data_IF_466659398812
#
_entry.id   IF_466659398812
#
_cell.length_a   1.000
_cell.length_b   1.000
_cell.length_c   1.000
_cell.angle_alpha   90.00
_cell.angle_beta   90.00
_cell.angle_gamma   90.00
#
_symmetry.space_group_name_H-M   'P 1'
#
loop_
_entity.id
_entity.type
_entity.pdbx_description
1 polymer ?
#
# COMPACT_ATOMS: atom_id res chain seq x y z
N UNK A 1 18.84 71.48 -13.58
CA UNK A 1 19.80 70.48 -13.24
C UNK A 1 19.24 69.33 -13.65
N UNK A 2 19.84 68.59 -14.81
CA UNK A 2 19.49 67.38 -15.63
C UNK A 2 19.72 66.12 -14.53
N UNK A 3 19.22 65.56 -14.28
CA UNK A 3 19.10 64.35 -13.25
C UNK A 3 18.14 63.16 -14.12
N UNK A 4 18.75 61.82 -13.79
CA UNK A 4 18.16 60.34 -14.38
C UNK A 4 17.97 59.94 -13.12
N UNK A 5 16.71 59.09 -12.73
CA UNK A 5 15.89 58.35 -12.09
C UNK A 5 16.93 56.79 -12.20
N UNK A 6 17.49 56.16 -10.78
CA UNK A 6 17.81 54.33 -10.91
C UNK A 6 16.84 54.17 -9.49
N UNK A 7 16.16 52.94 -9.99
CA UNK A 7 15.58 52.19 -9.11
C UNK A 7 16.60 51.25 -9.05
N UNK A 8 17.40 51.18 -7.53
CA UNK A 8 18.24 49.92 -6.77
C UNK A 8 17.22 49.19 -6.36
N UNK A 9 17.60 47.86 -7.15
CA UNK A 9 16.26 45.84 -6.06
C UNK A 9 17.52 45.06 -5.42
N UNK A 10 17.66 45.05 -4.11
CA UNK A 10 18.24 44.42 -3.43
C UNK A 10 17.46 43.44 -3.32
N UNK A 11 17.48 41.99 -3.65
CA UNK A 11 16.64 40.91 -3.62
C UNK A 11 16.75 39.52 -2.75
N UNK A 12 16.56 39.60 -1.87
CA UNK A 12 16.87 38.64 -0.29
C UNK A 12 15.77 37.24 -0.36
N UNK A 13 15.79 36.98 -0.03
CA UNK A 13 15.42 35.33 0.00
C UNK A 13 13.78 35.30 1.04
N UNK A 14 13.43 36.85 1.78
CA UNK A 14 12.33 37.18 2.53
C UNK A 14 12.05 38.22 2.73
N UNK A 15 12.93 38.91 2.06
CA UNK A 15 12.93 40.59 1.64
C UNK A 15 13.27 40.97 0.70
N UNK A 16 12.52 42.15 0.20
CA UNK A 16 13.32 43.26 -1.05
C UNK A 16 13.52 44.75 -0.69
N UNK A 17 14.91 45.17 -0.63
CA UNK A 17 15.12 46.19 0.13
C UNK A 17 15.60 46.64 -1.60
N UNK A 18 14.84 48.25 -1.60
CA UNK A 18 14.66 49.30 -2.72
C UNK A 18 15.22 50.59 -2.50
N UNK A 19 15.88 51.23 -3.47
CA UNK A 19 16.26 52.32 -2.86
C UNK A 19 15.71 53.20 -4.61
N UNK A 20 15.18 54.63 -4.84
CA UNK A 20 15.08 55.24 -6.03
C UNK A 20 16.34 56.61 -5.45
N UNK A 21 17.24 56.54 -6.31
CA UNK A 21 18.10 57.99 -6.62
C UNK A 21 17.85 58.31 -7.51
N UNK A 22 18.25 60.03 -7.42
CA UNK A 22 18.07 61.12 -8.45
C UNK A 22 19.80 61.23 -8.29
N UNK A 23 20.61 60.90 -9.56
CA UNK A 23 21.98 61.28 -10.07
C UNK A 23 22.30 61.85 -11.22
N UNK A 24 23.22 62.97 -11.09
CA UNK A 24 23.23 63.62 -12.44
C UNK A 24 23.37 62.98 -13.43
N UNK A 25 23.11 63.51 -14.87
CA UNK A 25 23.23 63.09 -16.04
C UNK A 25 25.18 62.72 -16.63
N UNK A 26 25.71 63.68 -15.79
CA UNK A 26 27.09 64.15 -16.33
C UNK A 26 27.76 63.38 -15.41
N UNK A 27 29.04 62.80 -16.23
CA UNK A 27 30.18 62.24 -14.73
C UNK A 27 30.75 63.47 -14.44
N UNK A 28 30.87 64.36 -14.79
CA UNK A 28 31.77 65.74 -14.37
C UNK A 28 30.99 66.36 -13.38
N UNK A 29 29.58 65.89 -13.45
CA UNK A 29 28.36 66.44 -11.77
C UNK A 29 28.45 65.72 -11.05
N UNK A 30 28.89 64.17 -11.17
CA UNK A 30 28.71 62.85 -9.59
C UNK A 30 28.97 63.73 -8.96
N UNK A 31 28.38 63.62 -7.64
CA UNK A 31 28.67 64.29 -6.41
C UNK A 31 28.42 65.48 -6.33
N UNK A 32 28.10 66.48 -7.27
CA UNK A 32 27.84 67.73 -6.93
C UNK A 32 25.98 68.16 -6.50
N UNK A 33 25.54 67.43 -7.34
CA UNK A 33 23.94 67.06 -6.61
C UNK A 33 23.36 66.36 -7.26
N UNK A 34 22.08 65.68 -6.63
CA UNK A 34 21.77 64.37 -6.25
C UNK A 34 21.29 64.58 -5.34
N UNK A 35 19.90 63.47 -5.13
CA UNK A 35 19.22 62.91 -3.66
C UNK A 35 18.74 61.31 -3.58
N UNK A 36 18.93 60.87 -2.64
CA UNK A 36 18.32 59.64 -2.36
C UNK A 36 16.48 60.12 -2.28
N UNK A 37 15.71 59.65 -3.49
CA UNK A 37 14.32 60.22 -3.23
C UNK A 37 13.32 59.26 -2.42
N UNK A 38 13.28 58.20 -2.38
CA UNK A 38 13.15 57.01 -1.37
C UNK A 38 13.97 55.69 -1.12
N UNK A 39 13.77 55.52 0.10
CA UNK A 39 13.97 54.35 1.06
C UNK A 39 12.93 53.63 1.43
N UNK A 40 13.19 51.95 0.87
CA UNK A 40 12.64 51.37 1.66
C UNK A 40 12.83 49.51 1.54
N UNK A 41 12.02 48.74 2.79
CA UNK A 41 12.56 47.49 2.42
C UNK A 41 10.95 46.78 2.94
N UNK A 42 10.68 45.74 2.01
CA UNK A 42 9.51 45.10 2.13
C UNK A 42 9.94 43.47 2.77
N UNK A 43 9.32 43.45 3.87
CA UNK A 43 9.95 42.27 4.37
C UNK A 43 8.49 41.26 3.76
N UNK A 44 8.74 39.77 3.80
CA UNK A 44 7.97 38.83 2.85
C UNK A 44 7.98 37.82 4.73
N UNK A 45 6.64 38.12 4.68
CA UNK A 45 6.55 36.90 5.98
C UNK A 45 6.93 35.76 6.01
N UNK A 46 7.70 35.14 6.24
CA UNK A 46 7.87 33.11 6.16
C UNK A 46 8.15 33.21 7.51
N UNK A 47 7.76 31.74 7.70
CA UNK A 47 8.07 30.73 8.95
C UNK A 47 9.73 30.88 9.55
N UNK A 48 9.85 31.42 10.99
CA UNK A 48 11.11 31.45 11.15
C UNK A 48 11.86 29.76 10.93
N UNK A 49 10.88 29.02 11.05
CA UNK A 49 11.72 27.49 11.09
C UNK A 49 12.24 27.09 9.42
N UNK A 50 11.58 27.61 8.67
CA UNK A 50 11.48 27.70 7.12
C UNK A 50 12.50 28.22 6.94
N UNK A 51 12.87 29.48 7.21
CA UNK A 51 13.89 30.13 6.71
C UNK A 51 15.16 29.83 7.55
N UNK A 52 15.41 29.29 8.69
CA UNK A 52 16.55 28.71 9.44
C UNK A 52 16.88 27.58 8.83
N UNK A 53 15.76 26.59 8.37
CA UNK A 53 16.20 25.02 7.76
C UNK A 53 16.73 25.43 5.96
N UNK A 54 15.91 26.37 5.41
CA UNK A 54 16.76 26.56 4.57
C UNK A 54 18.20 27.39 4.02
N UNK A 55 18.19 28.22 5.49
CA UNK A 55 19.99 28.99 5.62
C UNK A 55 20.92 27.93 5.82
N UNK A 56 20.18 26.91 6.28
CA UNK A 56 21.48 25.41 7.00
C UNK A 56 21.94 24.79 5.53
N UNK A 57 21.05 24.55 4.66
CA UNK A 57 20.98 23.92 3.50
C UNK A 57 20.30 22.65 3.69
N UNK A 58 19.60 22.71 4.69
CA UNK A 58 18.45 21.74 5.23
C UNK A 58 17.12 21.41 4.02
N UNK A 59 16.59 20.45 3.77
CA UNK A 59 15.41 20.43 3.07
C UNK A 59 13.76 21.04 4.16
N UNK A 60 13.67 22.44 3.52
CA UNK A 60 12.38 22.87 3.70
C UNK A 60 11.32 22.53 2.93
N UNK A 61 10.64 22.09 3.86
CA UNK A 61 9.28 21.60 3.07
C UNK A 61 8.54 22.42 2.79
N UNK A 62 7.74 22.73 1.74
CA UNK A 62 7.01 23.93 1.70
C UNK A 62 5.63 23.86 1.90
N UNK A 63 4.94 25.24 2.31
CA UNK A 63 3.47 24.88 2.31
C UNK A 63 2.63 24.26 1.73
N UNK A 64 3.15 24.44 0.24
CA UNK A 64 2.72 24.05 -1.34
C UNK A 64 2.76 22.41 -1.54
N UNK A 65 3.99 21.74 -0.67
CA UNK A 65 3.91 20.34 -0.58
C UNK A 65 3.87 19.99 0.60
N UNK A 66 3.10 20.48 1.66
CA UNK A 66 2.61 19.80 2.45
C UNK A 66 1.17 19.79 2.65
N UNK A 67 0.46 20.86 1.89
CA UNK A 67 -0.74 21.06 1.25
C UNK A 67 -0.67 19.57 0.10
N UNK A 68 0.33 19.32 -0.22
CA UNK A 68 -0.12 18.09 -1.93
C UNK A 68 -0.29 17.06 -0.70
N UNK A 69 0.88 16.61 -0.18
CA UNK A 69 0.53 15.56 0.70
C UNK A 69 -0.99 15.37 1.54
N UNK A 70 -1.39 16.42 2.07
CA UNK A 70 -2.28 16.37 2.36
C UNK A 70 -3.49 15.78 1.83
N UNK A 71 -3.72 16.89 0.72
CA UNK A 71 -4.58 16.42 -0.62
C UNK A 71 -4.41 14.83 -1.27
N UNK A 72 -2.65 14.29 -0.87
CA UNK A 72 -3.18 12.97 -1.59
C UNK A 72 -3.54 11.84 -0.75
N UNK A 73 -3.25 11.73 0.65
CA UNK A 73 -3.83 11.26 1.77
C UNK A 73 -5.35 11.50 1.48
N UNK A 74 -6.14 12.74 1.22
CA UNK A 74 -7.58 12.97 0.95
C UNK A 74 -8.45 12.00 0.07
N UNK A 75 -7.36 11.81 -1.07
CA UNK A 75 -7.76 11.03 -2.28
C UNK A 75 -7.35 9.78 -2.51
N UNK A 76 -6.44 9.40 -1.37
CA UNK A 76 -6.51 7.78 -1.63
C UNK A 76 -7.25 7.57 -0.28
N UNK A 77 -8.16 7.93 0.78
CA UNK A 77 -9.13 8.01 1.67
C UNK A 77 -10.09 7.65 0.45
N UNK A 78 -10.79 8.86 -0.02
CA UNK A 78 -11.83 8.69 -1.23
C UNK A 78 -12.16 7.36 -1.69
N UNK A 79 -10.48 7.05 -2.89
CA UNK A 79 -10.70 6.01 -3.55
C UNK A 79 -11.17 5.13 -2.69
N UNK A 80 -10.40 4.74 -1.71
CA UNK A 80 -10.37 3.35 -0.39
C UNK A 80 -11.97 3.19 -0.24
N UNK A 81 -12.73 4.58 -0.05
CA UNK A 81 -14.39 4.07 0.35
C UNK A 81 -14.98 3.95 -1.00
N UNK A 82 -15.09 4.55 -1.96
CA UNK A 82 -15.31 3.96 -3.39
C UNK A 82 -14.98 2.66 -4.04
N UNK A 83 -14.17 2.12 -3.74
CA UNK A 83 -14.17 1.09 -3.87
C UNK A 83 -14.79 -0.36 -3.02
N UNK A 84 -14.88 0.23 -1.97
CA UNK A 84 -15.68 -0.88 -1.23
C UNK A 84 -17.02 -0.49 -1.50
N UNK A 85 -17.78 0.59 -1.48
CA UNK A 85 -18.91 1.21 -1.83
C UNK A 85 -19.47 0.32 -3.35
N UNK A 86 -18.37 0.47 -4.27
CA UNK A 86 -18.40 -0.37 -5.54
C UNK A 86 -18.72 -1.69 -5.15
N UNK A 87 -17.88 -2.34 -4.90
CA UNK A 87 -17.76 -3.83 -4.51
C UNK A 87 -19.12 -4.29 -3.05
N UNK A 88 -19.28 -3.64 -2.38
CA UNK A 88 -20.99 -3.57 -1.86
C UNK A 88 -22.38 -3.43 -2.51
N UNK A 89 -21.89 -2.12 -3.41
CA UNK A 89 -22.81 -2.78 -4.99
C UNK A 89 -23.21 -3.76 -5.80
N UNK A 90 -22.28 -4.47 -5.67
CA UNK A 90 -21.60 -5.92 -6.81
C UNK A 90 -22.75 -6.53 -6.02
N UNK A 91 -22.05 -6.96 -4.89
CA UNK A 91 -22.78 -7.82 -3.78
C UNK A 91 -24.38 -7.75 -3.64
N UNK A 92 -24.80 -6.67 -3.73
CA UNK A 92 -26.11 -6.70 -3.23
C UNK A 92 -27.30 -6.74 -4.78
N UNK A 93 -26.48 -6.44 -5.94
CA UNK A 93 -27.07 -6.80 -7.21
C UNK A 93 -26.75 -8.09 -7.42
N UNK A 94 -26.17 -9.25 -6.73
CA UNK A 94 -25.60 -10.34 -7.07
C UNK A 94 -26.50 -11.14 -6.02
N UNK A 95 -27.25 -10.49 -4.90
CA UNK A 95 -28.08 -11.48 -4.15
C UNK A 95 -26.68 -11.56 -2.90
N UNK A 96 -26.05 -11.61 -2.96
CA UNK A 96 -25.09 -11.65 -2.04
C UNK A 96 -25.07 -11.25 -0.56
N UNK A 97 -25.69 -9.57 -0.71
CA UNK A 97 -25.15 -9.21 0.70
C UNK A 97 -26.94 -8.32 0.62
N UNK A 98 -27.78 -8.63 1.55
CA UNK A 98 -28.79 -7.52 2.15
C UNK A 98 -29.17 -6.50 1.19
N UNK A 99 -30.18 -5.95 0.89
CA UNK A 99 -29.93 -4.39 0.89
C UNK A 99 -29.77 -3.17 1.70
N UNK A 100 -30.25 -3.95 2.96
CA UNK A 100 -29.84 -3.21 4.23
C UNK A 100 -28.78 -3.08 4.71
N UNK A 101 -27.72 -4.10 4.29
CA UNK A 101 -26.30 -3.62 4.72
C UNK A 101 -26.04 -2.39 4.10
N UNK A 102 -25.49 -1.47 5.25
CA UNK A 102 -25.21 -0.24 5.69
C UNK A 102 -24.58 0.67 4.63
N UNK A 103 -23.01 0.31 4.57
CA UNK A 103 -22.00 0.60 4.46
C UNK A 103 -21.70 1.51 2.77
N UNK A 104 -22.43 0.98 1.93
CA UNK A 104 -22.35 1.74 0.57
C UNK A 104 -23.18 3.54 0.97
N UNK A 105 -24.02 3.02 1.43
CA UNK A 105 -25.07 4.69 1.56
C UNK A 105 -24.92 5.31 3.14
N UNK A 106 -24.34 6.77 2.68
CA UNK A 106 -23.47 7.60 3.80
C UNK A 106 -25.17 8.49 4.30
N UNK A 107 -25.79 8.20 3.95
CA UNK A 107 -27.47 8.79 4.53
C UNK A 107 -27.90 7.82 5.17
N UNK A 108 -28.05 6.43 4.69
CA UNK A 108 -28.35 5.24 5.55
C UNK A 108 -27.65 5.50 6.85
N UNK A 109 -26.23 5.63 7.12
CA UNK A 109 -25.37 5.74 8.28
C UNK A 109 -25.84 6.49 9.18
N UNK A 110 -26.28 7.68 8.60
CA UNK A 110 -26.82 8.87 9.29
C UNK A 110 -28.11 8.87 9.87
N UNK A 111 -29.08 7.88 9.23
CA UNK A 111 -30.42 7.82 9.72
C UNK A 111 -30.08 7.24 10.63
N UNK A 112 -29.56 5.83 10.71
CA UNK A 112 -29.26 4.81 11.87
C UNK A 112 -28.89 5.87 13.00
N UNK A 113 -27.49 6.55 12.95
CA UNK A 113 -26.82 7.64 14.03
C UNK A 113 -28.21 8.20 14.76
N UNK A 114 -29.08 8.87 13.60
CA UNK A 114 -29.88 9.83 14.07
C UNK A 114 -31.29 8.97 15.40
N UNK A 115 -31.43 7.86 14.38
CA UNK A 115 -32.71 7.17 15.12
C UNK A 115 -32.30 6.39 16.44
N UNK A 116 -30.62 5.73 16.43
CA UNK A 116 -30.16 4.82 17.67
C UNK A 116 -29.18 5.44 18.16
N UNK A 117 -28.57 7.00 18.32
CA UNK A 117 -27.83 7.98 18.65
C UNK A 117 -26.52 7.32 18.64
N UNK A 118 -26.04 5.69 17.84
CA UNK A 118 -24.85 5.41 17.43
C UNK A 118 -24.68 4.30 16.04
N UNK A 119 -24.03 4.65 15.68
CA UNK A 119 -23.44 3.70 14.65
C UNK A 119 -22.48 2.42 14.98
N UNK A 120 -23.37 1.18 14.58
CA UNK A 120 -22.67 0.29 15.01
C UNK A 120 -22.80 -1.14 14.34
N UNK A 121 -21.72 -1.44 13.46
CA UNK A 121 -21.66 -2.37 12.91
C UNK A 121 -21.01 -3.74 12.69
N UNK A 122 -21.23 -4.87 12.71
CA UNK A 122 -20.44 -6.40 12.58
C UNK A 122 -20.81 -6.69 11.52
N UNK A 123 -19.60 -7.08 10.56
CA UNK A 123 -19.87 -7.71 9.20
C UNK A 123 -20.36 -8.74 9.30
N UNK A 124 -20.33 -9.62 10.42
CA UNK A 124 -20.42 -10.78 11.11
C UNK A 124 -22.47 -11.07 11.05
N UNK A 125 -22.68 -10.00 11.66
CA UNK A 125 -24.35 -10.24 11.55
C UNK A 125 -25.04 -10.20 9.90
N UNK A 126 -24.15 -10.20 9.04
CA UNK A 126 -24.93 -9.72 7.41
C UNK A 126 -24.25 -11.32 6.97
N UNK A 127 -22.81 -11.52 6.83
CA UNK A 127 -22.37 -12.60 6.62
C UNK A 127 -21.77 -13.58 7.32
N UNK A 128 -22.03 -14.53 8.38
CA UNK A 128 -21.43 -15.24 9.50
C UNK A 128 -20.69 -16.31 8.99
N UNK A 129 -19.79 -16.22 9.78
CA UNK A 129 -18.55 -17.99 9.16
C UNK A 129 -19.42 -18.99 10.26
N UNK A 130 -19.40 -19.93 9.24
CA UNK A 130 -20.19 -21.35 9.33
C UNK A 130 -19.96 -22.17 10.89
N UNK A 131 -20.02 -22.70 11.72
CA UNK A 131 -19.82 -23.05 12.45
C UNK A 131 -18.83 -24.37 12.06
N UNK A 132 -18.67 -25.15 11.61
CA UNK A 132 -17.73 -25.85 10.90
C UNK A 132 -16.14 -25.42 10.74
N UNK A 133 -16.64 -24.10 9.58
CA UNK A 133 -15.43 -23.12 9.42
C UNK A 133 -14.65 -23.02 11.09
N UNK A 134 -15.53 -22.62 12.13
CA UNK A 134 -14.79 -22.48 12.92
C UNK A 134 -14.23 -23.52 14.16
N UNK A 135 -15.09 -24.69 14.19
CA UNK A 135 -14.47 -26.14 14.33
C UNK A 135 -12.90 -26.33 13.81
N UNK A 136 -13.10 -26.24 12.64
CA UNK A 136 -11.47 -27.02 11.87
C UNK A 136 -10.57 -25.79 11.67
N UNK A 137 -10.90 -24.47 12.19
CA UNK A 137 -9.52 -23.02 12.16
C UNK A 137 -9.15 -23.68 13.33
N UNK A 138 -10.13 -23.78 15.04
CA UNK A 138 -9.79 -23.80 16.32
C UNK A 138 -8.93 -25.25 16.09
N UNK A 139 -9.20 -26.42 15.88
CA UNK A 139 -8.52 -27.26 15.51
C UNK A 139 -6.87 -27.41 15.21
N UNK A 140 -6.61 -26.68 13.78
CA UNK A 140 -5.56 -26.17 13.69
C UNK A 140 -4.80 -25.54 14.81
N UNK A 141 -5.46 -24.99 15.76
CA UNK A 141 -4.55 -24.26 16.86
C UNK A 141 -4.48 -25.34 17.96
N UNK A 142 -4.56 -26.51 18.25
CA UNK A 142 -4.55 -27.68 18.72
C UNK A 142 -5.70 -27.59 19.58
N UNK A 143 -6.33 -26.88 19.67
CA UNK A 143 -7.49 -27.39 20.51
C UNK A 143 -8.22 -28.53 20.45
N UNK A 144 -8.52 -29.15 21.56
CA UNK A 144 -9.49 -30.46 21.72
C UNK A 144 -10.90 -30.14 21.86
N UNK A 145 -11.61 -31.22 21.32
CA UNK A 145 -13.14 -31.37 21.23
C UNK A 145 -13.98 -30.69 22.35
N UNK A 146 -13.70 -31.24 23.69
CA UNK A 146 -13.64 -30.70 25.04
C UNK A 146 -14.00 -28.96 25.23
N UNK A 147 -12.96 -28.54 24.56
CA UNK A 147 -12.69 -27.48 24.59
C UNK A 147 -13.43 -26.86 23.17
N UNK A 148 -13.62 -27.30 22.07
CA UNK A 148 -14.13 -26.57 20.56
C UNK A 148 -15.63 -26.33 21.51
N UNK A 149 -16.42 -27.35 21.96
CA UNK A 149 -17.49 -27.05 22.28
C UNK A 149 -17.70 -25.84 23.12
N UNK A 150 -17.45 -25.79 23.98
CA UNK A 150 -17.31 -24.46 24.72
C UNK A 150 -17.42 -23.08 23.97
N UNK A 151 -16.15 -23.02 23.05
CA UNK A 151 -15.86 -22.37 22.47
C UNK A 151 -16.92 -21.80 21.11
N UNK A 152 -17.50 -23.13 20.50
CA UNK A 152 -18.44 -22.77 19.54
C UNK A 152 -20.07 -22.01 20.53
N UNK A 153 -20.01 -22.72 21.90
CA UNK A 153 -20.85 -21.87 22.47
C UNK A 153 -20.94 -20.64 23.18
N UNK A 154 -19.70 -20.47 22.90
CA UNK A 154 -19.56 -18.47 23.54
C UNK A 154 -19.95 -18.02 22.16
N UNK A 155 -19.14 -18.54 20.94
CA UNK A 155 -19.62 -17.68 19.67
C UNK A 155 -21.19 -17.73 18.87
N UNK A 156 -21.52 -18.27 19.49
CA UNK A 156 -23.47 -18.40 19.15
C UNK A 156 -23.69 -17.74 20.15
N UNK A 157 -23.63 -17.55 21.50
CA UNK A 157 -23.81 -16.77 22.47
C UNK A 157 -23.96 -15.41 22.14
N UNK A 158 -22.60 -14.92 21.80
CA UNK A 158 -22.28 -13.73 21.24
C UNK A 158 -22.91 -13.30 20.24
N UNK A 159 -23.23 -13.99 19.30
CA UNK A 159 -23.63 -13.90 17.86
C UNK A 159 -25.51 -13.23 18.42
N UNK A 160 -26.20 -14.25 19.34
CA UNK A 160 -27.42 -13.97 19.93
C UNK A 160 -27.33 -13.06 20.43
N UNK A 161 -26.28 -12.26 21.75
CA UNK A 161 -26.18 -11.30 22.06
C UNK A 161 -25.82 -9.73 21.29
N UNK A 162 -25.67 -9.83 19.84
CA UNK A 162 -25.00 -8.93 19.66
C UNK A 162 -23.73 -8.61 19.85
N UNK A 163 -22.85 -9.35 20.45
CA UNK A 163 -21.65 -9.14 21.73
C UNK A 163 -21.55 -8.47 22.65
N UNK A 164 -23.13 -7.94 23.29
CA UNK A 164 -23.21 -7.39 24.38
C UNK A 164 -22.94 -8.10 25.81
N UNK A 165 -23.16 -9.34 25.34
CA UNK A 165 -22.63 -10.08 26.76
C UNK A 165 -21.53 -10.96 26.15
N UNK A 166 -20.11 -11.43 27.22
CA UNK A 166 -19.67 -12.40 26.60
C UNK A 166 -19.13 -13.03 27.87
N UNK A 167 -18.73 -14.14 28.06
CA UNK A 167 -18.35 -15.24 28.68
C UNK A 167 -17.03 -14.47 29.19
N UNK A 168 -16.17 -14.28 30.39
CA UNK A 168 -15.00 -13.49 30.44
C UNK A 168 -13.81 -14.96 30.40
N UNK A 169 -14.33 -15.54 30.81
CA UNK A 169 -13.23 -17.23 30.92
C UNK A 169 -12.92 -17.51 29.53
N UNK A 170 -13.88 -18.00 28.63
CA UNK A 170 -13.74 -17.95 27.39
C UNK A 170 -13.20 -16.95 26.13
N UNK A 171 -11.76 -16.70 26.42
CA UNK A 171 -11.13 -16.28 25.31
C UNK A 171 -10.91 -16.63 23.98
N UNK A 172 -11.71 -15.89 23.01
CA UNK A 172 -11.90 -16.19 21.63
C UNK A 172 -10.89 -15.70 21.11
N UNK A 173 -10.08 -16.16 19.82
CA UNK A 173 -9.00 -15.60 18.96
C UNK A 173 -10.14 -14.61 18.27
N UNK A 174 -9.23 -14.17 17.37
CA UNK A 174 -9.70 -13.01 16.54
C UNK A 174 -10.35 -13.22 15.24
N UNK A 175 -11.62 -12.96 14.87
CA UNK A 175 -12.27 -13.13 13.92
C UNK A 175 -12.12 -13.03 12.38
N UNK A 176 -11.17 -11.82 12.56
CA UNK A 176 -9.43 -12.07 11.30
C UNK A 176 -8.57 -13.05 11.03
N UNK A 177 -8.17 -13.41 12.27
CA UNK A 177 -7.89 -14.56 11.82
C UNK A 177 -8.32 -16.02 11.16
N UNK A 178 -9.89 -16.30 11.63
CA UNK A 178 -10.19 -17.51 10.61
C UNK A 178 -11.05 -16.83 9.40
N UNK A 179 -10.67 -15.64 8.83
CA UNK A 179 -10.20 -15.33 7.42
C UNK A 179 -9.32 -15.30 6.59
N UNK A 180 -8.23 -15.63 7.65
CA UNK A 180 -6.63 -15.99 6.79
C UNK A 180 -7.38 -17.89 6.50
N UNK A 181 -7.17 -18.45 7.55
CA UNK A 181 -7.86 -19.91 7.13
C UNK A 181 -8.40 -20.14 6.52
N UNK A 182 -9.42 -19.38 6.12
CA UNK A 182 -10.75 -19.65 4.93
C UNK A 182 -9.98 -19.45 3.67
N UNK A 183 -9.20 -18.28 3.99
CA UNK A 183 -8.32 -18.13 2.67
C UNK A 183 -7.43 -19.62 2.04
N UNK A 184 -6.87 -20.28 3.03
CA UNK A 184 -6.06 -21.33 2.91
C UNK A 184 -6.90 -22.36 2.85
N UNK A 185 -8.12 -22.41 3.43
CA UNK A 185 -9.59 -23.58 3.51
C UNK A 185 -9.68 -23.51 1.95
N UNK A 186 -10.51 -22.69 1.12
CA UNK A 186 -10.31 -22.23 -0.04
C UNK A 186 -10.15 -22.79 -1.43
N UNK A 187 -8.82 -22.96 -1.15
CA UNK A 187 -7.58 -23.34 -2.01
C UNK A 187 -7.85 -24.90 -2.09
N UNK A 188 -8.71 -25.57 -1.49
CA UNK A 188 -8.63 -27.25 -1.26
C UNK A 188 -10.28 -27.81 -1.32
N UNK A 189 -10.94 -27.08 -0.14
CA UNK A 189 -12.32 -27.29 -0.09
C UNK A 189 -13.00 -26.23 -0.23
N UNK A 190 -14.22 -26.70 -0.43
CA UNK A 190 -15.72 -25.86 -0.27
C UNK A 190 -15.73 -25.05 0.92
N UNK A 191 -15.90 -23.94 0.56
CA UNK A 191 -16.61 -22.88 1.66
C UNK A 191 -17.89 -22.85 1.33
N UNK A 192 -18.62 -21.94 2.55
CA UNK A 192 -20.09 -20.86 1.95
C UNK A 192 -20.08 -20.27 1.08
N UNK A 193 -21.05 -19.27 0.41
CA UNK A 193 -21.01 -18.08 -0.43
C UNK A 193 -20.53 -16.71 0.80
N UNK A 194 -21.20 -16.73 2.30
CA UNK A 194 -20.73 -15.81 2.86
C UNK A 194 -19.19 -15.92 3.22
N UNK A 195 -18.51 -17.08 3.67
CA UNK A 195 -17.18 -17.01 3.66
C UNK A 195 -16.28 -16.90 2.70
N UNK A 196 -16.87 -17.06 1.79
CA UNK A 196 -16.31 -16.43 -0.03
C UNK A 196 -16.47 -14.93 -0.34
N UNK A 197 -17.48 -14.28 0.38
CA UNK A 197 -17.13 -13.01 0.75
C UNK A 197 -16.38 -12.39 1.14
N UNK A 198 -16.80 -12.95 2.49
CA UNK A 198 -15.50 -12.40 3.64
C UNK A 198 -14.36 -12.35 3.03
N UNK A 199 -13.85 -13.32 2.28
CA UNK A 199 -12.69 -13.49 1.63
C UNK A 199 -12.17 -12.22 0.52
N UNK A 200 -13.42 -12.17 -0.13
CA UNK A 200 -13.22 -10.73 -0.89
C UNK A 200 -13.43 -9.67 -0.40
N UNK A 201 -14.73 -9.43 0.41
CA UNK A 201 -14.23 -8.18 1.29
C UNK A 201 -13.13 -7.84 2.20
N UNK A 202 -12.43 -8.81 2.56
CA UNK A 202 -10.50 -8.51 3.04
C UNK A 202 -9.96 -8.02 2.46
N UNK A 203 -10.05 -8.27 0.92
CA UNK A 203 -8.78 -8.52 0.35
C UNK A 203 -8.89 -7.07 -0.53
N UNK A 204 -10.27 -6.95 -0.71
CA UNK A 204 -10.97 -5.29 -1.21
C UNK A 204 -10.32 -3.89 -0.07
N UNK A 205 -10.58 -4.56 0.68
CA UNK A 205 -10.07 -3.94 1.91
C UNK A 205 -8.23 -3.32 2.24
N UNK A 206 -7.28 -4.78 2.06
CA UNK A 206 -6.12 -5.10 1.86
C UNK A 206 -5.50 -5.66 0.74
N UNK A 207 -5.61 -4.73 -0.36
CA UNK A 207 -5.80 -5.05 -1.67
C UNK A 207 -4.07 -5.16 -2.43
N UNK A 208 -3.21 -5.15 -1.17
CA UNK A 208 -1.88 -5.44 -1.59
C UNK A 208 -1.26 -3.46 -2.49
N UNK A 209 0.04 -3.28 -2.22
CA UNK A 209 0.89 -2.40 -3.20
C UNK A 209 1.07 -2.52 -4.87
N UNK A 210 0.58 -1.85 -5.70
CA UNK A 210 0.91 -1.79 -6.95
C UNK A 210 2.50 -0.77 -7.80
N UNK A 211 2.80 -1.14 -8.04
CA UNK A 211 4.16 0.05 -8.27
C UNK A 211 3.34 0.39 -9.27
N UNK A 212 3.65 1.68 -9.82
CA UNK A 212 3.04 2.53 -10.89
C UNK A 212 4.16 3.03 -11.70
N UNK A 213 5.36 2.53 -11.28
CA UNK A 213 6.27 2.66 -12.00
C UNK A 213 6.58 1.92 -13.16
N UNK A 214 6.28 0.15 -12.89
CA UNK A 214 6.97 -1.01 -13.73
C UNK A 214 5.73 -1.26 -14.94
N UNK A 215 4.50 -0.82 -14.60
CA UNK A 215 3.32 -1.05 -16.13
C UNK A 215 3.56 -0.08 -17.16
N UNK A 216 4.38 1.17 -17.43
CA UNK A 216 4.95 2.08 -18.48
C UNK A 216 6.17 1.70 -19.00
N UNK A 217 6.95 0.20 -18.71
CA UNK A 217 8.03 -0.58 -19.36
C UNK A 217 7.57 -1.68 -19.88
N UNK A 218 7.73 -1.61 -21.42
CA UNK A 218 7.95 -2.54 -22.49
C UNK A 218 7.54 -4.41 -21.81
N UNK A 219 6.27 -5.12 -22.24
CA UNK A 219 6.11 -6.65 -21.71
C UNK A 219 7.46 -7.28 -21.89
N UNK A 220 8.60 -6.68 -22.88
CA UNK A 220 10.07 -7.96 -23.37
C UNK A 220 11.31 -7.41 -22.06
N UNK A 221 10.95 -7.12 -20.97
CA UNK A 221 11.94 -6.50 -19.89
C UNK A 221 11.79 -7.65 -18.85
N UNK A 222 12.44 -8.44 -18.74
CA UNK A 222 12.11 -9.61 -17.12
C UNK A 222 13.34 -8.91 -16.06
N UNK A 223 12.18 -7.91 -15.00
CA UNK A 223 13.19 -7.54 -14.03
C UNK A 223 12.49 -8.57 -12.60
N UNK A 224 13.20 -8.90 -12.43
CA UNK A 224 13.34 -10.01 -10.94
C UNK A 224 14.30 -9.11 -9.85
N UNK A 225 14.10 -9.22 -9.07
CA UNK A 225 14.12 -8.78 -7.11
C UNK A 225 14.28 -9.67 -6.25
N UNK A 226 15.36 -9.98 -5.75
CA UNK A 226 15.29 -11.06 -5.04
C UNK A 226 16.29 -10.17 -3.03
N UNK A 227 15.67 -10.28 -2.03
CA UNK A 227 16.30 -9.48 -0.94
C UNK A 227 17.07 -10.76 -0.26
N UNK A 228 18.43 -10.58 0.16
CA UNK A 228 19.57 -11.10 0.39
C UNK A 228 19.81 -10.71 1.90
N UNK A 229 20.31 -11.32 2.88
CA UNK A 229 21.29 -11.05 3.86
C UNK A 229 22.74 -11.41 3.97
N UNK A 230 23.48 -10.60 2.78
CA UNK A 230 24.69 -11.30 2.67
C UNK A 230 25.62 -10.83 3.69
N UNK A 231 26.95 -11.70 4.03
CA UNK A 231 28.39 -11.81 4.27
C UNK A 231 29.40 -11.00 3.29
N UNK A 232 30.04 -10.39 3.54
CA UNK A 232 30.76 -9.37 2.27
C UNK A 232 31.60 -10.46 2.25
N UNK A 233 32.67 -10.92 2.08
CA UNK A 233 34.22 -11.84 1.81
C UNK A 233 35.00 -11.01 2.04
N UNK A 234 34.96 -9.91 0.95
CA UNK A 234 36.38 -9.34 0.67
C UNK A 234 36.02 -7.79 -0.21
N UNK A 235 36.21 -7.10 0.62
CA UNK A 235 36.53 -5.53 -0.43
C UNK A 235 38.13 -5.09 -1.27
N UNK A 236 38.33 -5.52 -2.45
CA UNK A 236 39.00 -5.22 -3.07
C UNK A 236 39.13 -3.70 -4.39
N UNK A 237 40.56 -2.89 -4.15
CA UNK A 237 40.73 -1.58 -4.88
C UNK A 237 40.29 -2.08 -6.42
N UNK A 238 39.88 -1.52 -6.86
CA UNK A 238 39.73 -1.98 -8.90
C UNK A 238 40.75 -1.17 -9.32
N UNK A 239 41.25 0.51 -9.10
CA UNK A 239 41.77 1.26 -9.52
C UNK A 239 42.35 2.10 -8.37
N UNK A 240 43.74 2.67 -8.37
CA UNK A 240 44.02 3.81 -7.80
C UNK A 240 43.39 4.79 -8.10
N UNK A 241 43.14 4.86 -9.78
CA UNK A 241 42.56 6.07 -10.46
C UNK A 241 41.60 6.91 -9.51
N UNK A 242 41.35 8.15 -9.03
CA UNK A 242 40.48 8.57 -8.54
C UNK A 242 39.14 8.84 -9.65
N UNK A 243 38.02 8.77 -9.27
CA UNK A 243 36.83 9.78 -10.42
C UNK A 243 36.84 10.85 -10.54
N UNK A 244 35.78 11.78 -11.44
CA UNK A 244 35.97 13.37 -11.35
C UNK A 244 35.72 14.08 -9.93
N UNK A 245 35.34 13.39 -9.00
CA UNK A 245 34.77 13.34 -7.73
C UNK A 245 35.97 13.69 -6.52
N UNK A 246 36.55 12.83 -6.79
CA UNK A 246 38.04 12.08 -6.11
C UNK A 246 37.33 11.28 -5.12
N UNK A 247 36.93 10.15 -5.79
CA UNK A 247 36.13 8.86 -4.88
C UNK A 247 37.52 7.41 -5.80
N UNK A 248 37.66 6.67 -5.15
CA UNK A 248 37.84 5.41 -5.10
C UNK A 248 36.86 4.41 -5.67
N UNK A 249 37.13 3.65 -6.61
CA UNK A 249 36.11 2.28 -7.07
C UNK A 249 36.76 0.83 -6.73
N UNK A 250 35.91 0.47 -5.21
CA UNK A 250 36.23 -0.95 -4.87
C UNK A 250 35.45 -1.79 -5.32
N UNK A 251 35.85 -2.73 -6.19
CA UNK A 251 34.53 -4.59 -6.00
C UNK A 251 34.45 -5.34 -4.23
N UNK A 252 33.16 -5.28 -4.47
CA UNK A 252 32.78 -6.52 -3.78
C UNK A 252 32.53 -7.74 -3.76
N UNK A 253 33.30 -8.28 -2.75
CA UNK A 253 32.71 -10.09 -3.39
C UNK A 253 31.69 -10.45 -2.03
N UNK A 254 30.70 -10.94 -2.29
CA UNK A 254 29.62 -11.34 -1.38
C UNK A 254 30.60 -12.87 -1.15
N UNK A 255 29.84 -13.51 0.12
CA UNK A 255 29.53 -15.37 0.29
C UNK A 255 29.42 -15.89 -0.37
N UNK A 256 28.24 -15.18 -0.94
CA UNK A 256 26.97 -16.40 -1.67
C UNK A 256 27.74 -16.31 -3.16
N UNK A 257 27.60 -17.28 -3.85
CA UNK A 257 27.56 -17.34 -5.59
C UNK A 257 26.60 -16.60 -6.13
N UNK A 258 25.47 -17.34 -5.53
CA UNK A 258 24.23 -16.42 -6.38
C UNK A 258 24.00 -14.90 -6.71
N UNK A 259 24.94 -13.95 -5.69
CA UNK A 259 24.74 -12.96 -6.37
C UNK A 259 26.43 -12.41 -6.98
N UNK A 260 26.38 -11.44 -8.31
CA UNK A 260 27.61 -11.45 -8.85
C UNK A 260 28.33 -10.48 -7.74
N UNK A 261 29.61 -10.24 -7.90
CA UNK A 261 30.66 -9.23 -7.32
C UNK A 261 30.02 -8.09 -7.96
N UNK A 262 30.20 -6.41 -7.20
CA UNK A 262 29.85 -5.40 -7.87
C UNK A 262 30.69 -4.10 -7.56
N UNK A 263 30.71 -2.96 -8.10
CA UNK A 263 31.02 -2.07 -8.03
C UNK A 263 30.82 -0.59 -6.99
N UNK A 264 31.39 -0.28 -6.04
CA UNK A 264 30.73 0.52 -5.30
C UNK A 264 32.00 1.79 -5.15
N UNK A 265 31.47 3.21 -5.49
CA UNK A 265 32.77 4.32 -5.56
C UNK A 265 32.70 5.02 -4.17
N UNK A 266 33.58 5.23 -3.27
CA UNK A 266 33.77 5.93 -1.83
C UNK A 266 35.11 6.62 -1.75
N UNK A 267 34.77 7.81 -0.66
CA UNK A 267 36.34 8.34 -0.36
C UNK A 267 37.32 7.03 0.41
N UNK A 268 37.06 6.70 1.31
CA UNK A 268 37.98 5.63 1.73
C UNK A 268 37.41 4.36 1.61
N UNK A 269 37.77 3.23 1.98
CA UNK A 269 38.20 1.67 1.84
C UNK A 269 36.99 1.39 3.05
N UNK A 270 35.86 0.43 2.74
CA UNK A 270 34.46 0.42 3.78
C UNK A 270 34.85 -0.67 4.30
N UNK A 271 34.80 -0.06 5.78
CA UNK A 271 34.57 -1.66 6.69
C UNK A 271 33.87 -2.88 6.50
N UNK A 272 33.29 -3.20 5.45
CA UNK A 272 32.18 -3.99 5.42
C UNK A 272 32.51 -5.77 5.16
N UNK A 273 33.73 -5.96 5.14
CA UNK A 273 33.91 -7.17 5.30
C UNK A 273 33.60 -7.75 6.58
N UNK A 274 33.33 -8.57 6.26
CA UNK A 274 32.79 -10.04 7.90
C UNK A 274 31.30 -9.36 8.00
N UNK A 275 30.80 -8.32 8.04
CA UNK A 275 29.53 -7.77 8.11
C UNK A 275 28.38 -8.02 7.40
N UNK A 276 27.70 -8.83 8.20
CA UNK A 276 26.25 -8.75 7.41
C UNK A 276 24.99 -7.67 7.36
N UNK A 277 24.70 -7.60 6.07
CA UNK A 277 23.75 -6.81 5.75
C UNK A 277 22.65 -7.08 4.83
N UNK A 278 21.84 -6.36 5.12
CA UNK A 278 20.84 -6.66 3.59
C UNK A 278 20.55 -5.95 2.25
N UNK A 279 20.93 -6.76 1.33
CA UNK A 279 20.57 -6.19 0.58
C UNK A 279 19.56 -6.50 -0.60
N UNK A 280 19.03 -5.70 -1.15
CA UNK A 280 18.11 -6.05 -2.52
C UNK A 280 18.88 -5.94 -4.42
N UNK A 281 18.79 -7.51 -4.59
CA UNK A 281 19.47 -7.74 -5.90
C UNK A 281 18.33 -7.57 -6.68
N UNK A 282 18.95 -6.51 -8.11
CA UNK A 282 17.76 -6.78 -9.15
C UNK A 282 18.55 -7.45 -10.56
N UNK A 283 17.68 -8.58 -11.24
CA UNK A 283 18.01 -8.28 -11.99
C UNK A 283 17.09 -7.81 -13.33
N UNK A 284 17.92 -7.78 -14.53
CA UNK A 284 17.24 -7.62 -15.54
C UNK A 284 17.82 -7.94 -16.81
N UNK A 285 16.71 -8.78 -17.42
CA UNK A 285 17.17 -10.03 -18.78
C UNK A 285 18.19 -10.66 -18.32
N UNK A 286 18.44 -11.33 -17.38
CA UNK A 286 19.42 -12.13 -16.84
C UNK A 286 20.56 -11.53 -16.05
N UNK A 287 21.09 -10.33 -16.56
CA UNK A 287 22.06 -8.89 -15.95
C UNK A 287 21.79 -8.33 -14.57
N UNK A 288 22.96 -8.73 -13.45
CA UNK A 288 22.43 -8.30 -12.49
C UNK A 288 23.26 -7.09 -12.38
N UNK A 289 21.97 -6.06 -11.85
CA UNK A 289 22.24 -4.61 -11.59
C UNK A 289 22.88 -4.50 -9.82
N UNK A 290 23.38 -3.52 -9.76
CA UNK A 290 24.10 -3.15 -8.47
C UNK A 290 23.24 -3.16 -7.63
N UNK A 291 23.70 -3.97 -6.57
CA UNK A 291 23.56 -4.32 -5.22
C UNK A 291 23.07 -2.90 -4.19
N UNK A 292 21.48 -3.00 -3.67
CA UNK A 292 21.09 -2.11 -2.71
C UNK A 292 21.11 -2.24 -1.58
N UNK A 293 21.98 -1.55 -0.62
CA UNK A 293 22.12 -1.91 0.72
C UNK A 293 20.70 -1.06 1.01
N UNK A 294 20.14 -2.28 1.82
CA UNK A 294 18.78 -2.16 2.90
C UNK A 294 19.04 -0.91 3.79
N UNK A 295 18.45 -0.02 3.82
CA UNK A 295 18.43 0.73 5.28
C UNK A 295 17.74 0.52 6.22
N UNK A 296 17.52 0.23 7.55
CA UNK A 296 16.59 -0.02 8.59
C UNK A 296 15.12 0.11 8.08
N UNK A 297 14.94 1.27 7.44
CA UNK A 297 13.13 1.11 7.24
C UNK A 297 13.08 1.06 5.93
N UNK A 298 13.73 0.63 5.00
CA UNK A 298 13.57 0.14 3.22
C UNK A 298 12.01 -0.68 3.34
N UNK A 299 10.95 -0.35 3.32
CA UNK A 299 10.23 -1.33 3.15
C UNK A 299 9.89 -1.94 1.49
N UNK A 300 10.81 -1.50 0.55
CA UNK A 300 10.66 -1.97 -0.07
C UNK A 300 11.75 -4.00 -0.06
N UNK A 301 12.32 -3.66 0.73
CA UNK A 301 13.47 -4.46 1.07
C UNK A 301 12.19 -5.86 1.59
N UNK A 302 11.79 -4.79 2.48
CA UNK A 302 10.17 -6.13 3.16
C UNK A 302 9.59 -6.84 2.41
N UNK A 303 9.05 -6.08 1.36
CA UNK A 303 8.19 -6.30 0.40
C UNK A 303 8.71 -7.50 -0.34
N UNK A 304 9.81 -7.65 -0.96
CA UNK A 304 10.87 -8.37 -1.88
C UNK A 304 11.33 -9.66 -0.68
N UNK A 305 11.81 -9.38 -0.10
CA UNK A 305 12.27 -10.22 1.03
C UNK A 305 10.79 -11.38 1.45
N UNK A 306 9.86 -10.74 1.34
CA UNK A 306 8.47 -11.60 1.83
C UNK A 306 7.77 -12.28 0.60
N UNK A 307 8.10 -11.79 -0.83
CA UNK A 307 7.47 -11.74 -2.03
C UNK A 307 8.37 -13.18 -2.22
N UNK A 308 9.72 -13.12 -1.88
CA UNK A 308 10.69 -14.25 -1.86
C UNK A 308 10.48 -15.51 -1.36
N UNK A 309 9.69 -15.29 0.10
CA UNK A 309 9.55 -16.43 1.14
C UNK A 309 8.52 -16.94 0.48
N UNK A 310 7.10 -16.02 0.26
CA UNK A 310 5.96 -16.40 -0.17
C UNK A 310 6.07 -17.87 -1.67
N UNK A 311 6.88 -17.27 -2.34
CA UNK A 311 7.22 -17.97 -3.49
C UNK A 311 7.91 -19.26 -3.52
N UNK A 312 9.01 -19.18 -2.39
CA UNK A 312 9.77 -20.38 -1.98
C UNK A 312 9.09 -21.40 -1.13
N UNK A 313 7.95 -21.17 -1.01
CA UNK A 313 6.85 -21.95 0.09
C UNK A 313 6.02 -22.20 -0.82
N UNK A 314 6.02 -21.82 -2.09
CA UNK A 314 4.47 -22.05 -3.05
C UNK A 314 3.49 -21.42 -2.62
N UNK A 315 3.12 -20.60 -1.81
CA UNK A 315 2.37 -20.40 -0.77
C UNK A 315 1.10 -19.06 -1.69
N UNK A 316 0.02 -19.13 -1.34
CA UNK A 316 -0.85 -17.47 -1.22
C UNK A 316 -0.20 -17.24 -0.12
N UNK A 317 -0.69 -15.70 -0.62
CA UNK A 317 -0.57 -14.66 1.37
C UNK A 317 -1.41 -15.49 1.94
N UNK A 318 -2.71 -15.51 2.01
CA UNK A 318 -3.67 -16.06 3.25
C UNK A 318 -3.20 -17.20 3.64
N UNK A 319 -2.84 -18.51 3.02
CA UNK A 319 -1.90 -19.84 3.27
C UNK A 319 -0.64 -19.13 4.39
N UNK A 320 0.16 -18.41 3.77
CA UNK A 320 2.10 -17.89 4.45
C UNK A 320 1.21 -17.35 5.81
N UNK A 321 0.30 -16.33 5.98
CA UNK A 321 -0.21 -15.60 6.87
C UNK A 321 -0.50 -16.58 8.28
N UNK A 322 -1.57 -17.30 7.92
CA UNK A 322 -2.40 -18.40 8.51
C UNK A 322 -0.87 -19.22 9.23
N UNK A 323 -0.36 -19.82 8.30
CA UNK A 323 0.84 -20.44 9.13
C UNK A 323 2.01 -20.12 9.67
N UNK A 324 1.89 -18.90 9.61
CA UNK A 324 2.62 -17.57 10.26
C UNK A 324 2.09 -17.80 11.86
N UNK A 325 0.62 -17.37 11.84
CA UNK A 325 -0.01 -16.73 12.99
C UNK A 325 -0.36 -18.79 13.75
N UNK A 326 -0.03 -19.88 13.10
CA UNK A 326 0.04 -20.87 13.91
C UNK A 326 1.46 -21.22 14.65
N UNK A 327 2.44 -20.92 14.24
CA UNK A 327 3.66 -20.95 14.73
C UNK A 327 3.72 -19.55 15.73
N UNK A 328 3.30 -18.27 15.23
CA UNK A 328 3.59 -17.19 16.41
C UNK A 328 1.90 -16.42 16.49
N UNK A 329 1.53 -16.41 17.91
CA UNK A 329 0.28 -15.63 17.79
C UNK A 329 0.56 -14.34 17.72
N UNK A 330 1.68 -13.82 18.06
CA UNK A 330 2.10 -12.35 17.76
C UNK A 330 2.01 -12.22 16.81
N UNK A 331 2.41 -12.81 15.49
CA UNK A 331 3.07 -12.33 14.34
C UNK A 331 1.95 -11.08 13.95
N UNK A 332 2.68 -10.44 13.13
CA UNK A 332 2.36 -8.83 12.92
C UNK A 332 1.82 -8.35 11.76
N UNK A 333 0.65 -9.43 10.92
CA UNK A 333 0.66 -9.75 9.62
C UNK A 333 0.42 -8.02 8.55
N UNK A 334 0.34 -7.18 9.85
CA UNK A 334 -0.85 -5.77 9.39
C UNK A 334 0.66 -5.31 8.64
N UNK A 335 1.94 -5.46 9.30
CA UNK A 335 3.09 -4.53 9.07
C UNK A 335 3.98 -4.75 7.55
N UNK A 336 3.56 -6.32 7.04
CA UNK A 336 3.77 -6.91 5.87
C UNK A 336 3.09 -6.22 5.02
N UNK A 337 3.59 -5.40 3.95
CA UNK A 337 3.26 -5.11 2.54
C UNK A 337 3.61 -5.92 1.69
N UNK A 338 2.27 -7.05 0.27
CA UNK A 338 2.23 -7.74 -0.13
C UNK A 338 2.01 -7.13 -1.67
N UNK A 339 2.78 -7.04 -2.68
CA UNK A 339 2.29 -6.99 -3.76
C UNK A 339 1.05 -7.34 -4.29
N UNK A 340 0.13 -6.45 -5.17
CA UNK A 340 -1.21 -6.43 -5.54
C UNK A 340 -0.85 -7.80 -6.35
N UNK A 341 -0.15 -8.28 -7.15
CA UNK A 341 -0.33 -9.43 -8.00
C UNK A 341 -0.87 -10.87 -7.00
N UNK A 342 -0.04 -10.54 -6.04
CA UNK A 342 0.00 -11.73 -5.11
C UNK A 342 -1.71 -11.74 -4.54
N UNK A 343 -2.09 -11.14 -4.17
CA UNK A 343 -3.47 -11.26 -3.54
C UNK A 343 -4.19 -11.40 -5.04
N UNK A 344 -4.19 -11.10 -6.49
CA UNK A 344 -5.07 -11.28 -7.29
C UNK A 344 -4.87 -12.67 -7.54
N UNK A 345 -3.65 -13.02 -7.79
CA UNK A 345 -3.32 -14.68 -8.10
C UNK A 345 -4.26 -15.80 -7.19
N UNK A 346 -3.85 -14.93 -5.78
CA UNK A 346 -4.57 -15.86 -4.77
C UNK A 346 -6.25 -16.03 -4.88
N UNK A 347 -6.68 -14.45 -5.34
CA UNK A 347 -8.37 -14.54 -5.56
C UNK A 347 -8.79 -15.46 -6.54
N UNK A 348 -8.18 -15.45 -7.61
CA UNK A 348 -8.42 -16.35 -8.89
C UNK A 348 -8.07 -17.78 -8.64
N UNK A 349 -6.91 -18.13 -8.26
CA UNK A 349 -7.06 -19.83 -7.45
C UNK A 349 -8.34 -20.36 -6.79
N UNK A 350 -8.45 -19.11 -5.50
CA UNK A 350 -9.58 -19.47 -4.90
C UNK A 350 -11.06 -19.96 -5.96
N UNK A 351 -10.74 -18.68 -6.66
CA UNK A 351 -12.24 -18.48 -7.56
C UNK A 351 -12.65 -19.63 -8.18
N UNK A 352 -11.85 -20.01 -8.56
CA UNK A 352 -11.00 -21.20 -9.95
C UNK A 352 -11.64 -22.61 -9.46
N UNK A 353 -10.76 -22.52 -8.02
CA UNK A 353 -11.00 -24.12 -7.28
C UNK A 353 -12.53 -24.23 -6.25
N UNK A 354 -12.92 -22.69 -6.18
CA UNK A 354 -14.17 -22.65 -5.54
C UNK A 354 -15.45 -23.29 -6.82
N UNK A 355 -15.36 -22.58 -7.64
CA UNK A 355 -16.03 -23.43 -9.16
C UNK A 355 -16.00 -24.60 -9.39
N UNK A 356 -14.97 -24.99 -9.25
CA UNK A 356 -14.83 -26.37 -9.77
C UNK A 356 -15.19 -27.57 -8.80
N UNK A 357 -15.03 -27.04 -7.55
CA UNK A 357 -15.98 -27.80 -6.37
C UNK A 357 -17.05 -27.66 -6.39
N UNK A 358 -17.92 -26.64 -6.90
CA UNK A 358 -19.23 -26.44 -6.93
C UNK A 358 -19.79 -26.53 -8.40
N UNK A 359 -19.51 -27.10 -9.39
CA UNK A 359 -19.43 -27.72 -10.83
C UNK A 359 -20.32 -28.86 -10.64
N UNK A 360 -20.08 -29.71 -9.47
CA UNK A 360 -20.71 -31.26 -10.06
C UNK A 360 -21.89 -30.65 -9.32
N UNK A 361 -22.94 -29.98 -9.05
CA UNK A 361 -24.01 -29.49 -7.93
C UNK A 361 -25.46 -28.23 -8.56
N UNK A 362 -24.87 -27.80 -9.65
CA UNK A 362 -25.73 -27.26 -10.64
C UNK A 362 -26.19 -25.57 -10.10
N UNK A 363 -24.98 -25.36 -8.88
CA UNK A 363 -24.62 -24.27 -8.19
C UNK A 363 -23.94 -23.45 -9.05
N UNK A 364 -23.00 -23.37 -10.09
CA UNK A 364 -22.72 -22.29 -10.72
C UNK A 364 -23.01 -21.25 -10.89
N UNK A 365 -24.38 -21.45 -11.22
CA UNK A 365 -25.33 -19.78 -11.30
C UNK A 365 -25.17 -18.91 -10.24
N UNK A 366 -24.85 -19.70 -9.29
CA UNK A 366 -24.91 -18.24 -7.84
C UNK A 366 -24.11 -17.80 -8.08
N UNK A 367 -22.76 -18.35 -8.24
CA UNK A 367 -21.13 -17.99 -8.48
C UNK A 367 -21.39 -16.58 -9.76
N UNK A 368 -21.74 -17.01 -10.77
CA UNK A 368 -22.03 -16.53 -12.17
C UNK A 368 -22.74 -15.08 -12.18
N UNK A 369 -23.85 -15.94 -12.07
CA UNK A 369 -25.62 -14.70 -12.39
C UNK A 369 -25.30 -13.61 -13.35
N UNK A 370 -24.31 -14.88 -14.61
CA UNK A 370 -24.51 -13.82 -15.91
C UNK A 370 -25.63 -12.66 -16.44
N UNK A 371 -26.89 -13.11 -16.18
CA UNK A 371 -27.93 -12.36 -16.36
C UNK A 371 -26.98 -11.27 -15.39
N UNK A 372 -27.14 -10.54 -14.40
CA UNK A 372 -26.53 -9.75 -13.45
C UNK A 372 -25.90 -9.12 -14.09
N UNK A 373 -24.99 -9.35 -15.36
CA UNK A 373 -23.53 -8.51 -15.12
C UNK A 373 -23.88 -7.14 -15.98
N UNK A 374 -25.10 -7.34 -16.83
CA UNK A 374 -25.48 -6.25 -17.45
C UNK A 374 -26.29 -5.24 -16.41
N UNK A 375 -26.69 -5.57 -15.16
CA UNK A 375 -26.83 -4.48 -14.11
C UNK A 375 -26.18 -3.94 -13.54
N UNK A 376 -24.71 -5.20 -13.36
CA UNK A 376 -23.91 -4.27 -12.22
C UNK A 376 -22.62 -3.41 -13.43
N UNK A 377 -22.41 -3.53 -14.46
CA UNK A 377 -21.79 -2.74 -15.82
C UNK A 377 -22.50 -1.36 -15.74
N UNK A 378 -23.91 -1.11 -15.82
CA UNK A 378 -24.54 -0.08 -16.14
C UNK A 378 -24.65 0.57 -14.40
N UNK A 379 -24.58 -0.33 -13.55
CA UNK A 379 -24.64 0.48 -12.09
C UNK A 379 -22.98 0.83 -11.76
N UNK A 380 -22.04 -0.11 -12.08
CA UNK A 380 -20.68 0.64 -12.14
C UNK A 380 -20.36 1.86 -13.03
N UNK A 381 -20.76 1.98 -14.25
CA UNK A 381 -20.63 3.15 -14.71
C UNK A 381 -21.66 3.53 -15.92
N UNK A 382 -22.52 4.35 -15.24
CA UNK A 382 -23.77 4.70 -15.94
C UNK A 382 -23.53 5.20 -17.21
N UNK A 383 -22.54 6.22 -17.46
CA UNK A 383 -21.94 6.65 -18.63
C UNK A 383 -20.87 6.11 -19.64
N UNK A 384 -20.45 5.40 -19.46
CA UNK A 384 -19.01 4.64 -20.00
C UNK A 384 -19.31 3.12 -20.69
N UNK A 385 -20.27 3.30 -21.60
CA UNK A 385 -20.80 2.18 -22.75
C UNK A 385 -19.85 1.50 -22.68
N UNK A 386 -18.53 1.74 -23.26
CA UNK A 386 -17.01 1.03 -23.92
C UNK A 386 -16.85 0.36 -22.54
N UNK A 387 -16.54 0.67 -21.31
CA UNK A 387 -16.35 0.43 -20.41
C UNK A 387 -17.32 -1.15 -19.94
N UNK A 388 -18.95 -0.64 -19.79
CA UNK A 388 -20.20 -1.41 -19.45
C UNK A 388 -19.84 -2.68 -20.57
N UNK A 389 -19.15 -2.61 -21.85
CA UNK A 389 -19.46 -3.81 -22.76
C UNK A 389 -18.05 -4.63 -22.16
N UNK A 390 -16.75 -3.55 -22.35
CA UNK A 390 -15.32 -4.91 -21.51
C UNK A 390 -15.97 -5.78 -20.63
N UNK A 391 -16.68 -4.78 -18.88
CA UNK A 391 -17.15 -5.72 -17.97
C UNK A 391 -17.89 -6.96 -18.36
N UNK A 392 -18.91 -6.50 -19.42
CA UNK A 392 -19.72 -7.75 -19.58
C UNK A 392 -19.12 -8.48 -20.28
N UNK A 393 -17.76 -8.83 -21.32
CA UNK A 393 -17.57 -9.59 -21.95
C UNK A 393 -16.38 -10.31 -20.89
N UNK A 394 -15.59 -9.70 -19.74
CA UNK A 394 -14.43 -10.27 -18.98
C UNK A 394 -15.17 -10.95 -17.97
N UNK A 395 -16.32 -10.88 -17.95
CA UNK A 395 -17.15 -11.11 -16.75
C UNK A 395 -16.74 -10.91 -14.88
N UNK A 396 -17.75 -11.61 -14.59
CA UNK A 396 -17.51 -10.97 -12.96
C UNK A 396 -16.19 -11.42 -11.99
N UNK A 397 -14.91 -12.29 -12.40
CA UNK A 397 -13.83 -12.25 -11.61
C UNK A 397 -13.40 -10.87 -12.05
N UNK A 398 -13.12 -10.54 -13.16
CA UNK A 398 -12.66 -9.12 -14.15
C UNK A 398 -12.95 -8.13 -13.41
N UNK A 399 -14.34 -7.98 -13.22
CA UNK A 399 -14.48 -6.61 -12.16
C UNK A 399 -14.17 -6.65 -11.00
N UNK A 400 -14.33 -8.11 -10.16
CA UNK A 400 -13.87 -7.82 -9.23
C UNK A 400 -12.69 -8.20 -8.72
N UNK A 401 -11.65 -8.51 -9.33
CA UNK A 401 -10.30 -8.61 -9.30
C UNK A 401 -9.27 -7.04 -10.03
N UNK A 402 -9.78 -6.84 -11.57
CA UNK A 402 -9.17 -6.12 -11.91
C UNK A 402 -9.42 -5.18 -11.89
N UNK A 403 -10.90 -4.60 -11.76
CA UNK A 403 -11.72 -3.27 -12.11
C UNK A 403 -12.04 -2.73 -10.57
N UNK A 404 -12.10 -3.54 -9.03
CA UNK A 404 -12.82 -2.84 -8.27
C UNK A 404 -11.59 -3.29 -7.13
N UNK A 405 -10.58 -4.46 -6.90
CA UNK A 405 -9.47 -4.92 -6.09
C UNK A 405 -8.05 -3.78 -7.06
#
# INVERSE_FOLDING_TARGET
METKKILGLDLGTNSIGASLVNIPKSIDDFGKYGNIEWLGSRIIPVEGDYLQKFESGGQAETKAAARRIKRGSRRLKHRYKLRRDRLIKVFKILGWLPDDFPLDNSKRIKEIIAEVGKFSFKISDYIPISIESYREFYKEFGYKDEKLEQIIEEINFRRKTKGKKKNPDIKLLPEDWVVYYLRKKALAKKITLEELIRIIYILNQRRGFKSSRKDLKDDNVIEIKKAYELVIKSVELKSEEKNKKGQYTFIINPTISEVEPWEETMYKKPEWEGKKNKYVVTWKNGKQLKPQRATADDWEVVVVALDNEIEQRNQHPGEFFFDELLKDKNYKIRQFPILRKRYKAELEAIWNTQLQLRKNANKEQELLNKDKLELIAATLYKHNIVKQKELKEKGLLHIISEDII
#
